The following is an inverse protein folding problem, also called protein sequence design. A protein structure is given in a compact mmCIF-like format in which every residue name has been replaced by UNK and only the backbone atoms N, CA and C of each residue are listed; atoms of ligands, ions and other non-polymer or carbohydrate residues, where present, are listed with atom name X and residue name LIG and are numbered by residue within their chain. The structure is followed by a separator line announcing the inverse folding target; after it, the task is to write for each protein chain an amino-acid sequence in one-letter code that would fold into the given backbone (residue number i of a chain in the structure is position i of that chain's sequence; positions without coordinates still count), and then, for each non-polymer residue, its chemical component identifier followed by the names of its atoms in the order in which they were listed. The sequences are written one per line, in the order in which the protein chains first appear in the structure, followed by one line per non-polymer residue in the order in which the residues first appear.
data_IF_909024099546
#
_entry.id   IF_909024099546
#
_cell.length_a   1.000
_cell.length_b   1.000
_cell.length_c   1.000
_cell.angle_alpha   90.00
_cell.angle_beta   90.00
_cell.angle_gamma   90.00
#
_symmetry.space_group_name_H-M   'P 1'
#
loop_
_entity.id
_entity.type
_entity.pdbx_description
1 polymer ?
#
# COMPACT_ATOMS: atom_id res chain seq x y z
N UNK A 1 -22.01 18.50 -26.66
CA UNK A 1 -22.10 18.17 -25.39
C UNK A 1 -20.73 17.48 -25.36
N UNK A 2 -19.72 18.09 -24.33
CA UNK A 2 -18.68 17.44 -23.35
C UNK A 2 -18.64 16.42 -23.10
N UNK A 3 -18.59 15.14 -22.70
CA UNK A 3 -18.55 14.07 -22.66
C UNK A 3 -17.65 14.67 -21.00
N UNK A 4 -18.84 14.13 -19.95
CA UNK A 4 -17.59 14.08 -18.59
C UNK A 4 -16.59 12.65 -19.22
N UNK A 5 -15.52 13.18 -18.25
CA UNK A 5 -14.32 12.20 -18.59
C UNK A 5 -14.05 12.34 -17.11
N UNK A 6 -13.85 10.92 -16.55
CA UNK A 6 -13.47 10.87 -15.65
C UNK A 6 -12.01 9.96 -15.17
N UNK A 7 -11.08 10.24 -14.16
CA UNK A 7 -9.76 9.78 -14.29
C UNK A 7 -9.67 8.39 -13.76
N UNK A 8 -9.07 7.79 -14.07
CA UNK A 8 -8.73 6.32 -13.50
C UNK A 8 -7.07 6.04 -13.27
N UNK A 9 -6.77 6.30 -12.23
CA UNK A 9 -5.58 5.84 -11.19
C UNK A 9 -5.20 4.29 -11.34
N UNK A 10 -4.41 3.93 -11.72
CA UNK A 10 -4.14 2.27 -11.48
C UNK A 10 -2.85 2.14 -10.81
N UNK A 11 -2.73 1.48 -9.95
CA UNK A 11 -1.43 1.29 -8.80
C UNK A 11 -0.88 0.21 -8.98
N UNK A 12 -0.17 -0.71 -9.75
CA UNK A 12 0.65 -2.52 -9.73
C UNK A 12 1.67 -2.61 -9.09
N UNK A 13 1.22 -2.59 -7.97
CA UNK A 13 2.80 -2.78 -6.82
C UNK A 13 2.78 -4.67 -7.08
N UNK A 14 4.08 -4.90 -6.26
CA UNK A 14 4.70 -6.35 -6.37
C UNK A 14 3.28 -7.15 -5.36
N UNK A 15 2.70 -7.00 -4.89
CA UNK A 15 1.75 -7.47 -4.03
C UNK A 15 0.51 -7.72 -4.29
N UNK A 16 0.04 -6.06 -4.75
CA UNK A 16 -1.30 -5.71 -5.31
C UNK A 16 -1.69 -5.07 -6.21
N UNK A 17 -2.80 -4.66 -6.51
CA UNK A 17 -3.36 -4.05 -7.49
C UNK A 17 -4.67 -2.91 -6.57
N UNK A 18 -4.12 -2.19 -6.94
CA UNK A 18 -5.01 -0.55 -6.81
C UNK A 18 -5.72 0.37 -7.53
N UNK A 19 -7.02 0.26 -7.57
CA UNK A 19 -7.71 1.56 -8.59
C UNK A 19 -7.85 2.74 -8.01
N UNK A 20 -8.08 3.93 -8.42
CA UNK A 20 -9.07 4.90 -7.99
C UNK A 20 -9.54 5.39 -8.94
N UNK A 21 -10.66 5.90 -8.71
CA UNK A 21 -11.60 6.84 -9.89
C UNK A 21 -11.88 7.93 -9.22
N UNK A 22 -11.50 9.44 -10.33
CA UNK A 22 -11.88 10.45 -10.02
C UNK A 22 -12.68 11.32 -10.68
N UNK A 23 -13.62 12.33 -9.97
CA UNK A 23 -14.36 12.82 -11.13
C UNK A 23 -13.64 14.35 -11.48
N UNK A 24 -14.01 15.60 -12.17
CA UNK A 24 -13.38 16.39 -12.53
C UNK A 24 -12.84 17.18 -11.12
N UNK A 25 -13.38 17.26 -9.74
CA UNK A 25 -13.09 17.87 -9.21
C UNK A 25 -12.29 17.39 -7.95
N UNK A 26 -11.63 15.80 -8.76
CA UNK A 26 -10.61 15.29 -8.01
C UNK A 26 -11.28 14.23 -6.56
N UNK A 27 -12.68 14.43 -6.57
CA UNK A 27 -13.00 13.52 -5.55
C UNK A 27 -13.40 12.10 -6.04
N UNK A 28 -13.02 11.63 -4.98
CA UNK A 28 -13.09 9.73 -5.35
C UNK A 28 -14.49 9.35 -5.37
N UNK A 29 -14.73 8.49 -6.60
CA UNK A 29 -15.95 7.90 -6.82
C UNK A 29 -16.40 6.64 -6.62
N UNK A 30 -14.68 5.88 -6.65
CA UNK A 30 -14.58 4.56 -6.59
C UNK A 30 -13.16 4.38 -6.33
N UNK A 31 -12.82 3.83 -5.13
CA UNK A 31 -11.33 2.94 -5.19
C UNK A 31 -11.81 1.47 -4.19
N UNK A 32 -10.61 0.75 -5.07
CA UNK A 32 -10.36 -0.30 -4.11
C UNK A 32 -8.95 -1.10 -4.43
N UNK A 33 -8.34 -1.66 -3.35
CA UNK A 33 -7.28 -2.87 -3.21
C UNK A 33 -7.24 -4.01 -3.32
N UNK A 34 -6.92 -4.55 -3.88
CA UNK A 34 -6.99 -6.42 -3.53
C UNK A 34 -5.31 -6.75 -4.19
N UNK A 35 -5.05 -7.78 -3.14
CA UNK A 35 -3.74 -8.64 -3.86
C UNK A 35 -4.71 -9.51 -4.84
N UNK A 36 -3.23 -9.58 -5.67
CA UNK A 36 -3.33 -10.45 -7.30
C UNK A 36 -2.68 -11.42 -7.06
N UNK A 37 -2.12 -11.66 -6.56
CA UNK A 37 -1.51 -13.39 -5.90
C UNK A 37 -0.54 -13.71 -7.03
N UNK A 38 0.37 -12.94 -7.88
CA UNK A 38 0.47 -13.38 -8.98
C UNK A 38 -0.15 -12.56 -10.35
N UNK A 39 -1.46 -13.41 -10.21
CA UNK A 39 -2.31 -12.76 -11.38
C UNK A 39 -3.08 -11.59 -11.41
N UNK A 40 -2.09 -10.55 -11.98
CA UNK A 40 -2.52 -8.99 -12.25
C UNK A 40 -3.37 -8.48 -13.21
N UNK A 41 -3.71 -9.12 -14.21
CA UNK A 41 -4.55 -9.26 -15.06
C UNK A 41 -5.76 -9.90 -15.08
N UNK A 42 -6.44 -10.27 -14.61
CA UNK A 42 -7.34 -11.04 -13.88
C UNK A 42 -7.97 -10.17 -12.81
N UNK A 43 -6.43 -9.60 -10.99
CA UNK A 43 -7.07 -8.99 -10.18
C UNK A 43 -7.90 -7.59 -10.84
N UNK A 44 -6.90 -6.41 -11.64
CA UNK A 44 -7.53 -5.80 -12.24
C UNK A 44 -8.96 -5.71 -13.42
N UNK A 45 -8.83 -6.99 -14.37
CA UNK A 45 -10.28 -6.93 -14.60
C UNK A 45 -11.14 -7.06 -13.98
N UNK A 46 -11.66 -7.42 -12.61
CA UNK A 46 -12.22 -8.05 -11.53
C UNK A 46 -12.50 -6.49 -10.93
N UNK A 47 -11.45 -5.96 -10.69
CA UNK A 47 -11.74 -4.29 -9.98
C UNK A 47 -12.35 -3.54 -11.18
N UNK A 48 -12.39 -3.28 -12.24
CA UNK A 48 -12.88 -2.69 -13.28
C UNK A 48 -14.54 -2.96 -13.33
N UNK A 49 -14.45 -4.48 -13.58
CA UNK A 49 -15.64 -4.68 -13.26
C UNK A 49 -16.63 -4.20 -12.17
N UNK A 50 -16.25 -4.30 -10.92
CA UNK A 50 -16.26 -3.77 -9.67
C UNK A 50 -16.94 -2.41 -9.60
N UNK A 51 -16.33 -1.79 -10.39
CA UNK A 51 -15.78 -0.01 -10.86
C UNK A 51 -16.97 0.39 -11.36
N UNK A 52 -17.86 -0.58 -12.72
CA UNK A 52 -18.66 -0.35 -14.02
C UNK A 52 -20.08 -0.92 -13.11
N UNK A 53 -20.32 -1.70 -12.56
CA UNK A 53 -21.18 -2.30 -11.79
C UNK A 53 -21.85 -1.17 -10.87
N UNK A 54 -20.85 -0.36 -10.19
CA UNK A 54 -21.25 0.60 -9.10
C UNK A 54 -21.37 2.25 -10.02
N UNK A 55 -20.39 2.03 -10.27
CA UNK A 55 -20.42 3.52 -11.44
C UNK A 55 -21.42 3.95 -12.86
N UNK A 56 -21.70 2.48 -13.46
CA UNK A 56 -22.20 2.46 -14.49
C UNK A 56 -21.27 2.39 -15.99
N UNK A 57 -21.75 3.05 -17.13
CA UNK A 57 -20.78 3.11 -17.89
C UNK A 57 -20.43 4.64 -18.06
N UNK A 58 -19.24 4.89 -18.21
CA UNK A 58 -18.74 6.42 -17.83
C UNK A 58 -17.16 6.33 -18.73
N UNK A 59 -16.67 7.26 -19.42
CA UNK A 59 -15.51 7.47 -19.82
C UNK A 59 -14.08 7.85 -19.27
N UNK A 60 -13.51 6.67 -19.38
CA UNK A 60 -12.15 6.59 -18.07
C UNK A 60 -11.12 7.17 -19.13
N UNK A 61 -10.11 8.34 -18.48
CA UNK A 61 -8.64 8.48 -18.61
C UNK A 61 -7.91 7.70 -18.23
N UNK A 62 -7.74 6.21 -18.29
CA UNK A 62 -6.46 5.70 -17.20
C UNK A 62 -4.86 6.29 -17.65
N UNK A 63 -4.02 6.15 -15.78
CA UNK A 63 -2.93 6.48 -15.92
C UNK A 63 -2.66 5.55 -15.05
N UNK A 64 -0.97 4.57 -15.55
CA UNK A 64 -0.59 3.74 -14.88
C UNK A 64 0.21 4.14 -13.75
N UNK A 65 0.37 3.24 -12.43
CA UNK A 65 1.70 3.51 -11.61
C UNK A 65 2.20 2.36 -11.10
N UNK A 66 3.62 1.97 -10.32
CA UNK A 66 3.44 0.76 -9.75
C UNK A 66 4.68 0.51 -10.18
N UNK A 67 5.40 -0.37 -9.21
CA UNK A 67 6.98 -1.59 -10.04
C UNK A 67 6.30 -2.06 -10.88
N UNK A 68 5.31 -3.11 -10.84
CA UNK A 68 4.75 -3.79 -11.68
C UNK A 68 4.04 -3.26 -12.64
N UNK A 69 3.68 -1.89 -12.77
CA UNK A 69 3.05 -1.48 -13.50
C UNK A 69 3.03 -0.75 -15.58
N UNK A 70 5.09 -0.43 -15.44
CA UNK A 70 5.40 -0.65 -16.81
C UNK A 70 5.33 -1.24 -17.65
N UNK A 71 4.86 -2.76 -17.82
CA UNK A 71 5.13 -3.40 -18.71
C UNK A 71 3.33 -3.28 -19.47
N UNK A 72 2.57 -3.04 -18.37
CA UNK A 72 0.85 -3.42 -18.74
C UNK A 72 0.61 -1.92 -19.55
N UNK A 73 1.30 -0.81 -18.64
CA UNK A 73 1.19 0.62 -19.37
C UNK A 73 1.38 0.73 -20.95
N UNK A 74 2.71 -0.16 -21.34
CA UNK A 74 3.66 -0.26 -22.43
C UNK A 74 2.58 -0.91 -23.34
N UNK A 75 2.03 -2.03 -22.67
CA UNK A 75 0.91 -3.17 -23.93
C UNK A 75 -0.29 -2.18 -24.04
N UNK A 76 -0.80 -1.75 -23.31
CA UNK A 76 -1.92 -0.98 -23.18
C UNK A 76 -2.10 0.42 -24.05
N UNK A 77 -0.47 0.83 -24.28
CA UNK A 77 -0.84 2.15 -24.72
C UNK A 77 -1.11 3.39 -23.39
N UNK A 78 -1.23 3.04 -22.41
CA UNK A 78 -1.45 3.90 -21.40
C UNK A 78 -0.23 4.56 -20.97
N UNK A 79 -0.80 6.12 -20.21
CA UNK A 79 0.60 6.70 -20.05
C UNK A 79 0.97 6.15 -18.26
N UNK A 80 2.13 5.90 -18.11
CA UNK A 80 2.90 5.60 -17.34
C UNK A 80 3.82 7.05 -16.19
N UNK A 81 3.44 6.60 -14.86
CA UNK A 81 3.69 7.37 -14.19
C UNK A 81 4.62 7.31 -13.07
N UNK A 82 5.31 7.49 -12.66
CA UNK A 82 6.37 6.83 -11.31
C UNK A 82 5.43 6.95 -9.89
N UNK A 83 5.98 6.32 -9.13
CA UNK A 83 4.91 6.31 -7.91
C UNK A 83 5.37 7.38 -7.32
N UNK A 84 6.81 8.14 -7.29
CA UNK A 84 6.76 9.17 -6.05
C UNK A 84 6.39 10.23 -6.71
N UNK A 85 6.38 10.75 -8.23
CA UNK A 85 5.50 11.77 -8.77
C UNK A 85 4.43 11.61 -8.51
N UNK A 86 3.33 10.47 -8.61
CA UNK A 86 1.88 10.46 -8.56
C UNK A 86 1.82 10.53 -6.87
N UNK A 87 2.23 9.91 -6.09
CA UNK A 87 2.21 10.31 -4.41
C UNK A 87 2.29 12.13 -4.41
N UNK A 88 3.65 12.63 -4.98
CA UNK A 88 3.95 14.13 -4.67
C UNK A 88 2.73 14.61 -5.30
N UNK A 89 1.80 14.73 -6.38
CA UNK A 89 0.78 14.84 -7.13
C UNK A 89 -0.36 15.11 -6.41
N UNK A 90 -0.76 13.48 -5.72
CA UNK A 90 -1.93 13.47 -4.80
C UNK A 90 -1.91 14.26 -3.38
N UNK A 91 -0.20 14.53 -3.28
CA UNK A 91 -0.23 15.45 -1.52
C UNK A 91 -0.23 16.41 -1.99
N UNK A 92 0.16 17.47 -2.78
CA UNK A 92 -0.13 18.27 -3.40
C UNK A 92 -1.55 18.95 -3.44
N UNK A 93 -2.42 18.19 -3.40
CA UNK A 93 -3.41 18.61 -3.82
C UNK A 93 -4.47 18.09 -2.55
N UNK A 94 -4.42 16.84 -1.74
CA UNK A 94 -4.90 16.80 -1.00
C UNK A 94 -4.39 17.11 0.37
N UNK A 95 -3.32 17.31 0.70
CA UNK A 95 -2.10 17.21 1.55
C UNK A 95 -1.21 18.31 1.44
N UNK A 96 -1.47 19.65 0.87
CA UNK A 96 -0.17 20.81 0.70
C UNK A 96 0.48 21.56 1.83
N UNK A 97 0.33 20.64 3.12
CA UNK A 97 1.51 21.57 4.02
C UNK A 97 2.59 19.85 4.40
N UNK A 98 2.25 18.96 3.78
CA UNK A 98 2.94 17.81 3.84
C UNK A 98 4.56 17.81 4.16
N UNK A 99 5.01 17.67 4.51
CA UNK A 99 6.79 18.25 4.90
C UNK A 99 7.24 16.58 4.34
N UNK A 100 7.20 15.24 4.50
CA UNK A 100 7.61 14.29 4.79
C UNK A 100 6.53 13.18 4.14
N UNK A 101 6.02 12.24 3.72
CA UNK A 101 5.64 11.15 3.40
C UNK A 101 6.79 9.52 3.35
N UNK A 102 5.74 8.88 4.42
CA UNK A 102 6.06 7.30 4.36
C UNK A 102 5.20 6.45 3.52
N UNK A 103 5.72 6.02 2.60
CA UNK A 103 5.24 5.12 2.00
C UNK A 103 5.80 3.23 1.73
N UNK A 104 4.79 2.69 2.88
CA UNK A 104 4.73 0.97 3.13
C UNK A 104 4.67 0.04 1.87
N UNK A 105 5.11 -0.14 0.81
CA UNK A 105 5.22 -1.04 -0.12
C UNK A 105 4.68 -2.76 -0.10
N UNK A 106 4.64 -3.40 -0.95
CA UNK A 106 4.93 -5.22 -0.09
C UNK A 106 6.07 -5.05 -0.13
N UNK A 107 6.54 -5.00 -0.65
CA UNK A 107 8.60 -5.26 -0.51
C UNK A 107 9.66 -4.03 0.06
N UNK A 108 8.96 -2.79 -0.18
CA UNK A 108 9.48 -1.20 -0.45
C UNK A 108 9.07 -0.72 0.82
N UNK A 109 10.10 -0.25 1.43
CA UNK A 109 9.35 0.99 2.20
C UNK A 109 10.63 2.13 1.81
N UNK A 110 9.88 3.71 1.93
CA UNK A 110 10.11 5.03 1.00
C UNK A 110 9.81 6.21 1.66
N UNK A 111 10.60 6.59 1.99
CA UNK A 111 10.36 8.08 2.81
C UNK A 111 10.96 9.27 1.73
N UNK A 112 9.69 10.32 1.12
CA UNK A 112 10.10 10.79 0.34
C UNK A 112 9.72 12.43 0.93
N UNK A 113 10.43 13.10 1.11
CA UNK A 113 11.22 14.57 1.39
C UNK A 113 10.62 15.71 0.39
N UNK A 114 9.52 16.46 0.92
CA UNK A 114 9.14 17.67 -0.41
C UNK A 114 9.78 19.00 0.21
N UNK A 115 10.45 18.93 1.24
CA UNK A 115 11.42 20.34 1.61
C UNK A 115 12.35 20.83 0.43
N UNK A 116 12.36 21.76 0.24
CA UNK A 116 13.90 22.08 -0.77
C UNK A 116 13.83 21.25 -2.11
N UNK A 117 12.72 20.46 -2.85
CA UNK A 117 12.44 19.70 -3.75
C UNK A 117 12.09 18.14 -3.22
N UNK A 118 11.94 17.42 -4.46
CA UNK A 118 11.64 16.09 -4.02
C UNK A 118 12.72 14.93 -4.05
N UNK A 119 13.09 14.58 -2.74
CA UNK A 119 14.08 13.96 -2.13
C UNK A 119 13.42 12.12 -1.81
N UNK A 120 14.04 11.27 -2.29
CA UNK A 120 13.64 10.05 -2.07
C UNK A 120 14.61 8.94 -1.57
N UNK A 121 13.80 8.19 -0.52
CA UNK A 121 15.27 7.02 -0.24
C UNK A 121 13.87 5.73 0.20
N UNK A 122 14.55 5.07 -0.13
CA UNK A 122 14.20 3.59 0.23
C UNK A 122 15.10 2.75 0.97
N UNK A 123 14.36 1.59 1.58
CA UNK A 123 14.90 0.27 1.93
C UNK A 123 16.41 -0.33 1.00
N UNK A 124 16.91 -0.76 1.81
CA UNK A 124 17.94 -1.55 0.94
C UNK A 124 16.96 -2.80 0.49
N UNK A 125 18.09 -4.20 0.26
CA UNK A 125 17.72 -5.39 0.37
C UNK A 125 16.54 -6.71 1.17
N UNK A 126 16.51 -5.73 2.54
CA UNK A 126 15.71 -6.24 3.66
C UNK A 126 13.64 -5.55 3.40
N UNK A 127 13.46 -6.59 3.33
CA UNK A 127 11.51 -6.22 3.33
C UNK A 127 11.19 -6.11 4.57
N UNK A 128 12.28 -5.88 5.57
CA UNK A 128 12.08 -5.75 6.74
C UNK A 128 11.13 -4.33 7.54
N UNK A 129 10.30 -4.10 7.53
CA UNK A 129 9.52 -3.05 8.13
C UNK A 129 8.71 -2.51 7.14
N UNK A 130 8.12 -3.37 5.61
CA UNK A 130 7.27 -3.81 5.06
C UNK A 130 5.90 -4.12 5.01
N UNK A 131 5.20 -3.86 4.05
CA UNK A 131 3.70 -4.50 3.75
C UNK A 131 4.03 -6.12 4.16
N UNK A 132 5.18 -6.69 3.34
CA UNK A 132 5.40 -8.14 3.41
C UNK A 132 6.06 -8.70 4.96
N UNK A 133 6.68 -8.02 5.30
CA UNK A 133 6.74 -8.09 7.03
C UNK A 133 5.49 -8.22 8.20
N UNK A 134 4.74 -6.73 8.29
CA UNK A 134 3.79 -7.15 8.97
C UNK A 134 2.47 -8.03 8.48
N UNK A 135 2.29 -8.63 7.25
CA UNK A 135 1.80 -9.94 7.00
C UNK A 135 2.28 -10.88 7.48
N UNK A 136 3.67 -11.02 7.51
CA UNK A 136 4.29 -12.39 7.92
C UNK A 136 3.91 -12.53 9.67
N UNK A 137 4.24 -11.30 10.24
CA UNK A 137 3.58 -10.91 11.62
C UNK A 137 2.13 -11.44 11.71
N UNK A 138 1.51 -10.89 11.43
CA UNK A 138 0.13 -10.86 10.89
C UNK A 138 -0.57 -12.26 11.09
N UNK A 139 0.32 -13.31 9.88
CA UNK A 139 -0.42 -14.38 9.66
C UNK A 139 0.79 -15.65 11.26
N UNK A 140 2.02 -15.08 11.53
CA UNK A 140 2.34 -15.57 13.04
C UNK A 140 1.56 -15.46 14.34
N UNK A 141 0.71 -14.37 14.03
CA UNK A 141 -0.08 -14.06 15.29
C UNK A 141 -1.66 -14.45 14.60
N UNK A 142 -1.82 -15.32 13.93
CA UNK A 142 -2.93 -16.13 13.57
C UNK A 142 -4.14 -15.09 12.86
N UNK A 143 -3.67 -13.86 11.98
CA UNK A 143 -4.47 -12.82 11.98
C UNK A 143 -4.29 -12.05 10.29
N UNK A 144 -4.86 -10.84 10.09
CA UNK A 144 -4.48 -9.62 8.83
C UNK A 144 -3.80 -9.18 9.82
N UNK A 145 -3.77 -8.15 8.79
CA UNK A 145 -2.99 -6.56 9.31
C UNK A 145 -4.00 -5.99 9.62
N UNK A 146 -5.12 -5.95 9.26
CA UNK A 146 -6.15 -5.24 10.30
C UNK A 146 -6.32 -5.52 11.62
N UNK A 147 -6.76 -7.10 11.81
CA UNK A 147 -7.00 -7.48 13.16
C UNK A 147 -5.73 -7.88 13.76
N UNK A 148 -4.14 -7.45 13.33
CA UNK A 148 -2.76 -7.08 13.68
C UNK A 148 -2.80 -5.45 14.54
N UNK A 149 -3.39 -4.41 13.58
CA UNK A 149 -3.95 -3.49 14.43
C UNK A 149 -4.15 -3.12 15.31
N UNK A 150 -5.79 -4.15 15.62
CA UNK A 150 -6.66 -4.08 16.47
C UNK A 150 -6.07 -4.69 17.66
N UNK A 151 -5.50 -5.90 17.53
CA UNK A 151 -4.83 -6.34 18.64
C UNK A 151 -4.12 -4.94 19.23
N UNK A 152 -2.98 -4.26 18.60
CA UNK A 152 -2.08 -3.59 19.35
C UNK A 152 -2.76 -2.04 20.16
N UNK A 153 -4.13 -1.92 19.71
CA UNK A 153 -5.32 -0.99 20.07
C UNK A 153 -5.22 -1.39 21.68
N UNK A 154 -4.95 -2.90 22.16
CA UNK A 154 -5.15 -3.52 23.10
C UNK A 154 -3.85 -3.68 24.39
N UNK A 155 -3.04 -3.74 23.85
CA UNK A 155 -1.97 -3.57 24.67
C UNK A 155 -1.58 -3.29 26.12
N UNK A 156 -0.90 -4.18 27.01
CA UNK A 156 -0.51 -3.72 28.20
C UNK A 156 0.82 -3.59 28.28
N UNK A 157 1.52 -4.39 27.64
CA UNK A 157 2.87 -4.59 27.81
C UNK A 157 3.70 -4.63 26.70
N UNK A 158 5.23 -4.11 26.43
CA UNK A 158 5.63 -3.69 24.96
C UNK A 158 6.92 -4.62 25.36
N UNK A 159 7.46 -5.62 24.41
CA UNK A 159 8.21 -6.48 24.20
C UNK A 159 9.83 -5.91 23.46
N UNK A 160 10.72 -5.94 23.96
CA UNK A 160 11.69 -5.61 23.35
C UNK A 160 12.07 -6.62 21.62
N UNK A 161 12.02 -6.18 20.34
CA UNK A 161 12.08 -7.13 19.52
C UNK A 161 12.67 -6.28 18.14
N UNK A 162 13.36 -6.75 17.32
CA UNK A 162 14.75 -6.45 16.63
C UNK A 162 14.06 -5.81 15.80
N UNK A 163 14.04 -4.17 15.77
CA UNK A 163 13.69 -3.20 14.71
C UNK A 163 14.28 -3.25 13.32
N UNK A 164 15.58 -4.09 13.16
CA UNK A 164 16.19 -3.81 12.06
C UNK A 164 16.57 -4.77 11.05
N UNK A 165 15.62 -6.28 11.41
CA UNK A 165 15.73 -7.12 10.59
C UNK A 165 14.85 -8.13 10.90
N UNK A 166 13.73 -8.52 10.01
CA UNK A 166 11.92 -9.36 9.94
C UNK A 166 12.56 -10.66 10.47
N UNK A 167 13.90 -11.40 9.91
CA UNK A 167 14.24 -12.49 10.62
C UNK A 167 14.49 -12.30 12.11
N UNK A 168 14.96 -11.71 12.83
CA UNK A 168 15.63 -11.61 14.27
C UNK A 168 14.04 -11.12 14.58
N UNK A 169 13.36 -10.03 14.29
CA UNK A 169 12.04 -9.76 14.96
C UNK A 169 11.31 -11.22 15.09
N UNK A 170 10.89 -12.39 13.99
CA UNK A 170 10.25 -13.40 13.70
C UNK A 170 11.38 -14.20 15.17
N UNK A 171 12.59 -14.24 15.27
CA UNK A 171 13.19 -14.96 16.27
C UNK A 171 12.70 -14.80 17.95
N UNK A 172 12.98 -13.38 18.20
CA UNK A 172 12.26 -12.80 19.17
C UNK A 172 10.89 -13.17 19.77
N UNK A 173 10.04 -12.92 18.74
CA UNK A 173 8.74 -13.18 18.69
C UNK A 173 8.38 -14.30 19.04
N UNK A 174 8.97 -15.61 18.81
CA UNK A 174 8.99 -16.57 18.90
C UNK A 174 8.62 -17.43 20.23
N UNK A 175 9.81 -16.89 20.90
CA UNK A 175 9.92 -17.04 22.40
C UNK A 175 8.81 -16.74 23.36
N UNK A 176 8.90 -15.45 22.94
CA UNK A 176 7.74 -14.49 23.71
C UNK A 176 6.19 -15.63 23.55
N UNK A 177 5.67 -15.94 22.13
CA UNK A 177 4.60 -16.76 22.70
C UNK A 177 4.31 -17.82 23.11
N UNK A 178 5.85 -18.75 23.17
CA UNK A 178 5.94 -20.02 23.79
C UNK A 178 5.94 -20.03 25.35
N UNK A 179 6.09 -18.34 26.02
CA UNK A 179 5.96 -17.90 27.10
C UNK A 179 4.64 -17.44 27.49
N UNK A 180 3.45 -17.06 26.68
CA UNK A 180 2.46 -16.90 26.65
C UNK A 180 2.11 -15.76 26.73
N UNK A 181 2.86 -14.64 26.43
CA UNK A 181 2.57 -13.31 25.65
C UNK A 181 1.30 -13.17 24.91
N UNK A 182 0.94 -12.45 25.02
CA UNK A 182 -0.43 -12.04 24.56
C UNK A 182 -0.24 -11.39 23.15
N UNK A 183 -1.66 -12.11 22.47
CA UNK A 183 -1.37 -11.28 21.01
C UNK A 183 -1.63 -9.75 21.04
N UNK A 184 -1.98 -9.21 21.94
CA UNK A 184 -2.38 -7.44 21.64
C UNK A 184 -0.59 -7.13 22.30
N UNK A 185 -0.17 -7.47 23.24
CA UNK A 185 1.05 -7.05 23.93
C UNK A 185 2.53 -7.50 22.41
N UNK A 186 2.22 -8.29 21.78
CA UNK A 186 2.64 -8.89 20.63
C UNK A 186 2.67 -8.17 19.60
N UNK A 187 1.29 -7.40 19.24
CA UNK A 187 1.07 -7.36 17.85
C UNK A 187 1.43 -5.54 18.21
N UNK A 188 1.45 -4.74 19.85
CA UNK A 188 1.88 -3.52 20.16
C UNK A 188 3.47 -3.16 19.44
N UNK A 189 4.07 -4.32 19.87
CA UNK A 189 5.60 -4.83 20.03
C UNK A 189 6.37 -4.63 19.05
N UNK A 190 5.33 -5.29 17.90
CA UNK A 190 5.53 -5.87 16.41
C UNK A 190 5.85 -4.06 15.85
N UNK A 191 4.87 -3.04 16.45
CA UNK A 191 4.50 -1.93 15.29
C UNK A 191 5.89 -0.99 16.48
N UNK A 192 6.41 -0.96 17.28
CA UNK A 192 7.33 -0.08 17.72
C UNK A 192 8.36 0.03 17.25
#
# INVERSE_FOLDING_TARGET
MDKKQYRLGINIGSTTVKIAILDEKNEVLFSDYQRHFANIQETLARLLVEAREKLGEIDLVPMITGSGGLTLATHLHVTFVQEVVAVATALKAIAPKTDVAIELGGEDAKIIYFTGGIDQRMNGICAGGTGSFIDQMASLLQTDASGLNDYAKNYKAIYPIAARCGVFAKSDIQPLINEGATREDLAASIFQ
#
